data_IF_554096053162
#
_entry.id   IF_554096053162
#
_cell.length_a   1.000
_cell.length_b   1.000
_cell.length_c   1.000
_cell.angle_alpha   90.00
_cell.angle_beta   90.00
_cell.angle_gamma   90.00
#
_symmetry.space_group_name_H-M   'P 1'
#
loop_
_entity.id
_entity.type
_entity.pdbx_description
1 polymer ?
#
# COMPACT_ATOMS: atom_id res chain seq x y z
N UNK A 1 -1.78 -20.46 1.91
CA UNK A 1 -1.63 -19.97 0.71
C UNK A 1 -2.25 -21.28 -0.01
N UNK A 2 -2.89 -21.37 -0.79
CA UNK A 2 -3.52 -22.66 -1.97
C UNK A 2 -1.95 -22.98 -2.37
N UNK A 3 -2.05 -24.42 -2.49
CA UNK A 3 -1.17 -25.23 -3.07
C UNK A 3 -1.41 -25.09 -4.50
N UNK A 4 -2.64 -25.02 -5.16
CA UNK A 4 -3.26 -24.78 -6.23
C UNK A 4 -3.57 -23.24 -6.88
N UNK A 5 -3.13 -23.14 -7.47
CA UNK A 5 -3.28 -21.31 -7.91
C UNK A 5 -3.87 -21.45 -9.28
N UNK A 6 -5.39 -21.32 -10.10
CA UNK A 6 -5.61 -21.23 -11.19
C UNK A 6 -5.69 -19.36 -11.59
N UNK A 7 -6.39 -19.03 -10.57
CA UNK A 7 -6.30 -17.42 -10.57
C UNK A 7 -4.79 -16.71 -10.90
N UNK A 8 -5.25 -15.91 -12.02
CA UNK A 8 -4.01 -14.79 -12.58
C UNK A 8 -3.44 -14.09 -11.90
N UNK A 9 -2.30 -14.14 -11.77
CA UNK A 9 -1.57 -12.85 -11.15
C UNK A 9 -1.36 -12.11 -11.85
N UNK A 10 -1.65 -10.06 -11.35
CA UNK A 10 -2.55 -9.28 -11.85
C UNK A 10 -0.50 -8.42 -12.44
N UNK A 11 0.25 -8.91 -11.42
CA UNK A 11 1.82 -8.37 -11.77
C UNK A 11 2.97 -9.15 -12.71
N UNK A 12 2.76 -10.03 -13.27
CA UNK A 12 3.51 -10.01 -14.00
C UNK A 12 2.68 -10.51 -15.40
N UNK A 13 3.99 -10.22 -16.68
CA UNK A 13 3.49 -10.76 -17.95
C UNK A 13 2.57 -12.11 -18.33
N UNK A 14 2.93 -12.85 -17.98
CA UNK A 14 2.67 -14.80 -18.05
C UNK A 14 1.25 -14.87 -16.81
N UNK A 15 1.27 -14.13 -16.09
CA UNK A 15 0.10 -14.43 -15.00
C UNK A 15 0.57 -14.89 -13.60
N UNK A 16 1.47 -15.91 -14.05
CA UNK A 16 2.54 -16.61 -12.95
C UNK A 16 2.78 -15.68 -11.70
N UNK A 17 2.40 -16.13 -10.06
CA UNK A 17 3.09 -15.55 -9.11
C UNK A 17 3.90 -15.61 -8.82
N UNK A 18 5.11 -14.85 -8.61
CA UNK A 18 6.67 -15.53 -8.74
C UNK A 18 6.55 -16.26 -6.66
N UNK A 19 5.77 -15.78 -6.11
CA UNK A 19 5.96 -15.95 -4.81
C UNK A 19 5.26 -17.36 -4.52
N UNK A 20 4.97 -18.01 -4.93
CA UNK A 20 4.39 -19.64 -5.45
C UNK A 20 5.50 -20.42 -4.44
N UNK A 21 6.74 -20.19 -4.67
CA UNK A 21 8.16 -21.03 -4.15
C UNK A 21 8.65 -20.70 -2.57
N UNK A 22 8.03 -19.56 -2.09
CA UNK A 22 8.53 -18.56 -1.26
C UNK A 22 7.44 -19.13 0.12
N UNK A 23 6.61 -19.34 1.07
CA UNK A 23 5.83 -19.56 1.81
C UNK A 23 5.98 -19.13 3.07
N UNK A 24 6.81 -18.24 3.46
CA UNK A 24 6.45 -17.66 5.10
C UNK A 24 6.69 -16.26 4.85
N UNK A 25 5.11 -16.09 5.21
CA UNK A 25 4.60 -14.83 5.22
C UNK A 25 3.85 -14.44 6.39
N UNK A 26 4.66 -13.46 7.07
CA UNK A 26 4.40 -13.58 8.58
C UNK A 26 2.64 -12.90 8.75
N UNK A 27 1.74 -13.02 9.41
CA UNK A 27 0.78 -11.98 9.42
C UNK A 27 0.75 -10.35 9.66
N UNK A 28 0.97 -9.54 8.66
CA UNK A 28 0.87 -7.92 8.74
C UNK A 28 0.58 -7.55 9.70
N UNK A 29 -0.74 -7.62 10.56
CA UNK A 29 -0.97 -6.80 11.45
C UNK A 29 -0.47 -7.17 13.07
N UNK A 30 -0.30 -8.49 13.28
CA UNK A 30 1.17 -8.86 14.21
C UNK A 30 2.28 -8.27 14.10
N UNK A 31 2.89 -8.44 12.76
CA UNK A 31 4.21 -7.65 11.99
C UNK A 31 3.97 -6.07 12.72
N UNK A 32 3.25 -5.05 12.51
CA UNK A 32 3.36 -4.46 12.11
C UNK A 32 2.99 -3.86 14.16
N UNK A 33 2.32 -4.55 14.58
CA UNK A 33 2.50 -4.39 15.64
C UNK A 33 3.80 -4.82 16.86
N UNK A 34 4.22 -5.62 16.30
CA UNK A 34 5.85 -6.07 16.64
C UNK A 34 6.83 -4.73 16.23
N UNK A 35 6.90 -4.31 15.56
CA UNK A 35 7.45 -3.20 14.25
C UNK A 35 7.24 -2.03 15.34
N UNK A 36 6.38 -1.57 15.70
CA UNK A 36 5.43 -0.63 16.27
C UNK A 36 6.29 -0.54 17.73
N UNK A 37 6.30 -1.72 18.16
CA UNK A 37 6.97 -1.82 19.78
C UNK A 37 8.74 -1.66 19.71
N UNK A 38 9.37 -1.93 18.69
CA UNK A 38 10.90 -1.69 18.34
C UNK A 38 11.23 -0.39 17.59
N UNK A 39 10.41 0.50 17.34
CA UNK A 39 10.21 1.19 16.96
C UNK A 39 9.94 2.51 17.14
N UNK A 40 10.95 4.19 17.28
CA UNK A 40 9.99 5.03 17.72
C UNK A 40 9.56 6.26 16.02
N UNK A 41 10.17 6.36 15.52
CA UNK A 41 9.81 7.45 14.42
C UNK A 41 9.97 7.13 13.29
N UNK A 42 9.91 5.36 12.91
CA UNK A 42 9.54 5.05 11.63
C UNK A 42 8.02 5.13 11.18
N UNK A 43 7.24 5.45 10.38
CA UNK A 43 5.71 4.98 9.68
C UNK A 43 5.67 3.49 9.52
N UNK A 44 4.82 2.68 9.76
CA UNK A 44 4.54 1.59 9.65
C UNK A 44 3.30 1.50 8.24
N UNK A 45 3.50 1.25 7.35
CA UNK A 45 2.37 0.93 6.42
C UNK A 45 2.48 -0.45 5.83
N UNK A 46 0.99 -0.97 5.80
CA UNK A 46 0.78 -2.19 5.67
C UNK A 46 0.55 -2.23 3.56
N UNK A 47 1.00 -3.03 3.09
CA UNK A 47 1.99 -3.16 1.47
C UNK A 47 1.01 -4.28 1.01
N UNK A 48 0.22 -4.30 0.61
CA UNK A 48 -1.38 -3.65 0.94
C UNK A 48 -1.74 -5.18 2.30
N UNK A 49 -2.83 -4.79 3.13
CA UNK A 49 -3.77 -5.62 3.37
C UNK A 49 -4.88 -5.95 2.61
N UNK A 50 -4.77 -7.26 2.51
CA UNK A 50 -6.36 -7.86 1.43
C UNK A 50 -7.29 -7.59 2.80
N UNK A 51 -7.95 -6.10 2.32
CA UNK A 51 -9.23 -6.31 3.77
C UNK A 51 -10.61 -7.09 3.43
N UNK A 52 -10.62 -7.43 2.16
CA UNK A 52 -11.76 -8.74 2.25
C UNK A 52 -11.36 -9.86 2.98
N UNK A 53 -10.39 -10.24 3.71
CA UNK A 53 -9.67 -11.12 4.52
C UNK A 53 -9.93 -11.53 6.27
N UNK A 54 -10.64 -10.39 6.37
CA UNK A 54 -10.13 -10.42 7.48
C UNK A 54 -12.02 -9.71 8.13
N UNK A 55 -12.27 -10.00 9.54
CA UNK A 55 -13.25 -9.88 9.68
C UNK A 55 -13.50 -8.04 10.34
N UNK A 56 -14.43 -6.92 9.47
CA UNK A 56 -14.09 -5.77 9.32
C UNK A 56 -13.78 -5.00 11.09
N UNK A 57 -15.07 -5.67 12.14
CA UNK A 57 -14.88 -4.91 13.19
C UNK A 57 -13.61 -5.46 14.16
N UNK A 58 -13.48 -6.55 14.20
CA UNK A 58 -12.15 -6.99 14.98
C UNK A 58 -10.66 -6.42 14.04
N UNK A 59 -10.39 -6.20 13.45
CA UNK A 59 -9.70 -5.92 12.29
C UNK A 59 -9.39 -4.03 12.57
N UNK A 60 -10.89 -3.35 12.40
CA UNK A 60 -10.68 -2.12 12.95
C UNK A 60 -9.83 -1.89 14.59
N UNK A 61 -10.48 -3.02 15.14
CA UNK A 61 -10.13 -2.76 16.75
C UNK A 61 -8.28 -3.33 17.03
N UNK A 62 -7.95 -3.88 16.02
CA UNK A 62 -6.88 -4.24 16.19
C UNK A 62 -5.83 -2.97 15.32
N UNK A 63 -6.06 -2.63 14.16
CA UNK A 63 -5.39 -1.31 13.65
C UNK A 63 -5.58 0.08 14.72
N UNK A 64 -6.34 0.10 15.45
CA UNK A 64 -6.78 1.28 16.40
C UNK A 64 -5.56 1.13 17.46
N UNK A 65 -5.44 -0.10 17.98
CA UNK A 65 -4.67 -0.47 18.80
C UNK A 65 -3.44 -0.14 18.90
N UNK A 66 -3.07 -0.64 17.44
CA UNK A 66 -1.43 -0.67 16.71
C UNK A 66 -1.06 0.95 16.60
N UNK A 67 -1.93 1.81 16.38
CA UNK A 67 -2.02 3.26 15.96
C UNK A 67 -1.48 3.74 16.97
N UNK A 68 -2.61 3.28 18.72
CA UNK A 68 -2.45 4.19 20.08
C UNK A 68 -0.89 3.61 20.42
N UNK A 69 -0.54 2.21 19.90
CA UNK A 69 0.95 1.73 20.65
C UNK A 69 1.69 2.05 19.94
N UNK A 70 2.16 2.45 18.55
CA UNK A 70 2.75 3.10 17.93
C UNK A 70 2.68 4.51 17.90
N UNK A 71 2.13 5.20 18.97
CA UNK A 71 1.86 6.66 19.04
C UNK A 71 1.36 7.64 17.76
N UNK A 72 0.43 6.93 17.28
CA UNK A 72 0.46 7.08 15.65
C UNK A 72 1.09 7.32 14.29
N UNK A 73 1.89 6.13 13.98
CA UNK A 73 2.97 5.98 12.73
C UNK A 73 2.06 4.67 11.90
N UNK A 74 1.10 4.44 12.19
CA UNK A 74 -0.01 3.49 11.37
C UNK A 74 -0.29 4.22 10.21
N UNK A 75 -0.17 3.66 8.78
CA UNK A 75 -1.01 3.71 7.08
C UNK A 75 -1.19 2.22 7.19
N UNK A 76 -2.75 2.27 6.83
CA UNK A 76 -3.39 1.09 6.20
C UNK A 76 -3.44 1.33 4.97
N UNK A 77 -2.38 0.39 4.08
CA UNK A 77 -2.59 -0.18 3.11
C UNK A 77 -3.55 -0.93 2.44
N UNK A 78 -4.35 -0.57 1.67
CA UNK A 78 -6.13 -1.29 1.61
C UNK A 78 -5.34 -1.90 -0.01
N UNK A 79 -5.72 -3.29 -0.11
CA UNK A 79 -6.56 -3.78 -1.31
C UNK A 79 -7.32 -4.50 -1.70
N UNK A 80 -7.98 -5.20 -2.65
CA UNK A 80 -9.00 -5.95 -3.00
C UNK A 80 -8.81 -7.38 -2.58
N UNK A 81 -7.23 -7.45 -2.86
CA UNK A 81 -6.93 -9.32 -3.25
C UNK A 81 -7.03 -9.54 -5.15
N UNK A 82 -6.51 -10.69 -5.15
CA UNK A 82 -6.60 -11.10 -6.27
C UNK A 82 -6.84 -12.95 -6.32
N UNK A 83 -6.22 -13.76 -6.18
CA UNK A 83 -6.34 -14.78 -5.43
C UNK A 83 -8.10 -15.28 -4.74
N UNK A 84 -9.13 -16.03 -5.70
CA UNK A 84 -10.08 -16.29 -5.43
C UNK A 84 -9.76 -17.75 -4.76
N UNK A 85 -8.60 -18.53 -4.75
CA UNK A 85 -8.80 -19.57 -3.77
C UNK A 85 -7.87 -18.88 -2.39
N UNK A 86 -7.36 -18.66 -1.87
CA UNK A 86 -7.29 -17.80 -0.74
C UNK A 86 -8.45 -17.39 0.05
N UNK A 87 -9.69 -16.74 -0.97
CA UNK A 87 -11.01 -15.97 -0.23
C UNK A 87 -11.35 -17.68 -0.12
N UNK A 88 -11.94 -18.29 -0.72
CA UNK A 88 -12.75 -19.70 -0.74
C UNK A 88 -11.49 -20.58 0.54
N UNK A 89 -10.59 -20.83 1.19
CA UNK A 89 -10.11 -21.36 2.03
C UNK A 89 -10.21 -20.49 3.14
N UNK A 90 -10.06 -19.21 3.30
CA UNK A 90 -10.49 -18.38 4.78
C UNK A 90 -12.15 -18.27 4.78
N UNK A 91 -13.29 -18.62 3.99
CA UNK A 91 -14.51 -18.46 4.15
C UNK A 91 -15.15 -17.07 4.24
N UNK A 92 -14.52 -16.16 2.73
CA UNK A 92 -14.95 -15.10 3.07
C UNK A 92 -16.10 -14.62 1.87
N UNK A 93 -16.44 -13.55 2.24
CA UNK A 93 -17.10 -13.19 0.89
C UNK A 93 -17.07 -13.31 -0.64
N UNK A 94 -18.19 -13.84 -1.42
CA UNK A 94 -17.79 -14.21 -3.08
C UNK A 94 -16.77 -13.32 -3.29
N UNK A 95 -15.81 -14.09 -4.14
CA UNK A 95 -14.57 -13.34 -5.05
C UNK A 95 -15.15 -11.78 -5.53
N UNK A 96 -16.06 -12.51 -6.55
CA UNK A 96 -16.58 -11.21 -7.23
C UNK A 96 -17.06 -10.29 -6.45
N UNK A 97 -17.47 -10.47 -5.56
CA UNK A 97 -18.09 -8.58 -4.14
C UNK A 97 -16.53 -8.34 -3.77
N UNK A 98 -15.46 -8.61 -3.77
CA UNK A 98 -14.56 -8.70 -3.10
C UNK A 98 -14.30 -6.83 -3.07
N UNK A 99 -14.63 -6.18 -4.24
CA UNK A 99 -14.43 -4.56 -4.25
C UNK A 99 -15.74 -3.83 -3.55
N UNK A 100 -16.67 -4.43 -3.67
CA UNK A 100 -17.73 -4.08 -2.70
C UNK A 100 -17.46 -4.19 -1.10
N UNK A 101 -17.20 -5.34 -1.06
CA UNK A 101 -16.97 -5.54 0.51
C UNK A 101 -15.52 -4.54 0.87
N UNK A 102 -14.57 -4.67 0.10
CA UNK A 102 -14.10 -3.78 0.53
C UNK A 102 -13.99 -2.35 1.05
N UNK A 103 -14.98 -2.03 -0.01
CA UNK A 103 -15.33 -0.48 -0.04
C UNK A 103 -16.81 -0.43 1.56
N UNK A 104 -17.00 -0.99 1.94
CA UNK A 104 -17.64 -1.51 2.69
C UNK A 104 -16.96 -1.79 4.33
N UNK A 105 -16.11 -2.24 4.31
CA UNK A 105 -15.26 -2.80 5.27
C UNK A 105 -14.12 -1.09 5.30
N UNK A 106 -14.10 -0.54 4.54
CA UNK A 106 -12.86 0.55 4.89
C UNK A 106 -14.32 2.12 5.62
N UNK A 107 -15.67 1.78 5.34
CA UNK A 107 -16.56 2.33 5.79
C UNK A 107 -16.63 2.20 7.35
N UNK A 108 -16.63 0.98 7.22
CA UNK A 108 -17.39 0.53 8.62
C UNK A 108 -15.64 0.92 9.46
N UNK A 109 -14.52 1.01 8.82
CA UNK A 109 -13.31 1.25 9.43
C UNK A 109 -13.06 2.66 10.19
N UNK A 110 -13.65 3.55 9.07
CA UNK A 110 -13.93 5.31 9.74
C UNK A 110 -14.95 5.23 10.52
N UNK A 111 -15.67 4.60 10.05
CA UNK A 111 -16.90 4.33 11.51
C UNK A 111 -16.57 4.59 12.65
N UNK A 112 -15.93 3.32 13.04
CA UNK A 112 -15.56 2.53 14.39
C UNK A 112 -15.04 3.72 14.80
N UNK A 113 -13.31 4.16 13.82
CA UNK A 113 -12.89 4.80 15.11
C UNK A 113 -13.06 6.17 15.21
N UNK A 114 -14.07 7.02 14.34
CA UNK A 114 -14.49 8.32 14.38
C UNK A 114 -15.54 8.65 15.41
N UNK A 115 -16.50 7.85 15.13
CA UNK A 115 -18.20 8.24 15.85
C UNK A 115 -18.08 7.72 17.58
N UNK A 116 -18.82 8.52 18.01
CA UNK A 116 -18.63 8.77 19.30
C UNK A 116 -19.69 7.56 19.81
N UNK A 117 -20.66 7.02 19.00
CA UNK A 117 -21.73 6.03 19.18
C UNK A 117 -22.04 5.23 17.26
N UNK A 118 -20.76 4.51 17.30
CA UNK A 118 -20.85 3.82 16.11
C UNK A 118 -22.27 2.80 15.84
N UNK A 119 -22.74 3.07 14.63
CA UNK A 119 -23.59 1.93 14.00
C UNK A 119 -23.30 2.30 12.36
N UNK A 120 -23.17 0.71 12.17
CA UNK A 120 -23.88 0.82 10.42
C UNK A 120 -24.35 -0.39 10.35
N UNK A 121 -25.28 -0.24 8.85
CA UNK A 121 -26.13 -1.11 8.55
C UNK A 121 -25.89 -0.79 6.66
N UNK A 122 -24.76 -2.29 6.45
CA UNK A 122 -24.58 -2.03 5.33
C UNK A 122 -24.98 -3.82 4.68
N UNK A 123 -24.53 -3.91 3.61
CA UNK A 123 -25.07 -5.34 2.74
C UNK A 123 -23.92 -6.89 3.31
N UNK A 124 -22.66 -6.44 4.22
CA UNK A 124 -21.99 -7.12 4.41
C UNK A 124 -22.06 -7.37 5.84
N UNK A 125 -22.10 -5.95 6.34
CA UNK A 125 -22.03 -5.61 8.14
C UNK A 125 -23.16 -4.46 8.17
N UNK A 126 -23.22 -5.64 10.26
CA UNK A 126 -24.50 -4.64 10.59
C UNK A 126 -24.00 -4.60 11.82
N UNK A 127 -24.43 -3.64 12.60
CA UNK A 127 -24.05 -3.22 14.01
C UNK A 127 -24.47 -2.04 14.49
N UNK A 128 -24.95 -1.93 15.84
CA UNK A 128 -25.44 -0.83 16.49
C UNK A 128 -25.28 -0.97 18.12
N UNK A 129 -25.20 -0.09 18.75
CA UNK A 129 -24.94 -0.15 20.25
C UNK A 129 -24.27 -0.92 21.01
N UNK A 130 -22.96 -0.63 20.24
CA UNK A 130 -21.27 -1.31 20.39
C UNK A 130 -20.71 -0.05 20.53
N UNK A 131 -19.78 -0.57 21.75
CA UNK A 131 -18.55 0.35 22.51
C UNK A 131 -17.35 -0.03 21.85
N UNK A 132 -17.22 1.15 21.02
CA UNK A 132 -15.38 0.89 20.06
C UNK A 132 -14.19 1.60 20.92
N UNK A 133 -13.40 0.91 21.83
CA UNK A 133 -12.49 1.67 22.41
C UNK A 133 -11.19 0.66 22.78
N UNK A 134 -10.20 1.10 22.72
CA UNK A 134 -9.73 2.46 21.91
C UNK A 134 -9.66 3.19 21.33
N UNK A 135 -9.96 4.17 20.96
CA UNK A 135 -9.49 4.94 19.35
C UNK A 135 -8.25 5.49 18.86
N UNK A 136 -8.24 5.58 17.93
CA UNK A 136 -6.64 6.05 17.05
C UNK A 136 -6.45 7.15 17.24
N UNK A 137 -5.11 7.52 17.97
CA UNK A 137 -4.21 8.37 18.29
C UNK A 137 -4.49 9.75 16.99
N UNK A 138 -4.36 8.92 16.03
CA UNK A 138 -4.19 9.71 14.98
C UNK A 138 -5.89 10.51 14.41
N UNK A 139 -5.86 11.65 13.83
CA UNK A 139 -7.18 12.34 13.81
C UNK A 139 -7.00 12.90 12.26
N UNK A 140 -8.46 12.27 11.48
CA UNK A 140 -9.90 11.56 11.67
C UNK A 140 -9.44 10.57 12.54
N UNK A 141 -8.37 9.93 11.59
CA UNK A 141 -8.42 8.32 11.60
C UNK A 141 -6.94 8.03 11.68
N UNK A 142 -6.62 6.68 11.30
CA UNK A 142 -5.04 6.17 10.13
C UNK A 142 -5.34 6.54 8.96
N UNK A 143 -4.42 6.93 8.28
CA UNK A 143 -4.80 7.52 7.15
C UNK A 143 -4.80 5.89 6.48
N UNK A 144 -5.72 6.06 5.48
CA UNK A 144 -5.92 4.80 4.45
C UNK A 144 -5.42 4.91 3.06
N UNK A 145 -4.29 4.59 2.73
CA UNK A 145 -3.95 4.10 1.54
C UNK A 145 -4.37 3.10 0.58
N UNK A 146 -4.96 3.61 -0.58
CA UNK A 146 -5.14 2.57 -1.68
C UNK A 146 -4.32 2.00 -2.56
N UNK A 147 -4.24 0.78 -2.72
CA UNK A 147 -3.65 0.02 -3.88
C UNK A 147 -4.39 -0.05 -5.06
N UNK A 148 -4.00 -0.23 -5.99
CA UNK A 148 -4.15 -0.45 -7.71
C UNK A 148 -4.15 0.28 -8.65
N UNK A 149 -4.15 0.14 -9.53
CA UNK A 149 -4.31 0.83 -10.51
C UNK A 149 -5.18 1.08 -12.01
N UNK A 150 -6.28 0.32 -11.49
CA UNK A 150 -7.91 0.03 -12.20
C UNK A 150 -8.32 1.37 -12.18
N UNK A 151 -9.73 1.62 -13.30
CA UNK A 151 -10.61 2.59 -13.00
C UNK A 151 -11.58 2.52 -11.45
N UNK A 152 -11.59 1.06 -11.05
CA UNK A 152 -12.38 1.05 -9.88
C UNK A 152 -11.61 1.40 -8.20
N UNK A 153 -9.95 0.84 -8.82
CA UNK A 153 -8.92 1.27 -7.74
C UNK A 153 -9.24 2.69 -7.27
N UNK A 154 -8.97 3.47 -8.51
CA UNK A 154 -8.90 4.84 -8.92
C UNK A 154 -10.45 5.93 -7.91
N UNK A 155 -11.29 4.93 -8.00
CA UNK A 155 -12.64 5.67 -7.50
C UNK A 155 -12.63 5.55 -6.23
N UNK A 156 -12.16 4.07 -5.77
CA UNK A 156 -12.10 3.96 -4.27
C UNK A 156 -11.31 4.81 -3.76
N UNK A 157 -10.21 5.06 -4.11
CA UNK A 157 -9.45 6.61 -3.81
C UNK A 157 -9.79 8.24 -3.69
N UNK A 158 -10.92 8.16 -4.66
CA UNK A 158 -11.26 9.50 -4.36
C UNK A 158 -12.60 9.48 -3.57
N UNK A 159 -13.49 8.44 -3.39
CA UNK A 159 -14.51 8.11 -2.23
C UNK A 159 -14.13 7.74 -1.30
N UNK A 160 -12.82 7.19 -0.42
CA UNK A 160 -12.52 6.34 0.35
C UNK A 160 -11.30 6.98 0.95
N UNK A 161 -10.28 6.60 0.35
CA UNK A 161 -8.69 6.81 0.50
C UNK A 161 -8.21 8.24 0.99
N UNK A 162 -7.40 8.04 1.86
CA UNK A 162 -6.66 9.35 2.04
C UNK A 162 -5.09 9.43 1.53
N UNK A 163 -5.11 8.20 0.74
CA UNK A 163 -3.80 8.26 -0.37
C UNK A 163 -3.98 7.39 -1.55
N UNK A 164 -3.36 7.27 -2.69
CA UNK A 164 -3.10 6.20 -3.88
C UNK A 164 -1.68 5.83 -3.45
N UNK A 165 -1.07 4.72 -3.90
CA UNK A 165 -0.13 3.84 -4.36
C UNK A 165 -0.48 2.99 -5.18
N UNK A 166 0.09 2.71 -6.17
CA UNK A 166 -0.21 2.07 -7.14
C UNK A 166 1.85 1.30 -7.24
N UNK A 167 1.49 0.05 -7.95
CA UNK A 167 2.70 -0.49 -8.21
C UNK A 167 3.58 -0.16 -9.39
N UNK A 168 4.55 -0.04 -9.50
CA UNK A 168 5.32 -0.04 -10.94
C UNK A 168 4.97 -1.29 -12.33
N UNK A 169 5.02 -2.29 -11.81
CA UNK A 169 4.96 -3.65 -12.12
C UNK A 169 3.72 -4.23 -12.95
N UNK A 170 2.63 -3.24 -12.48
CA UNK A 170 0.79 -3.88 -12.83
C UNK A 170 1.21 -3.45 -14.99
N UNK A 171 1.58 -4.73 -15.61
CA UNK A 171 1.59 -4.86 -17.15
C UNK A 171 0.40 -4.07 -17.87
N UNK A 172 -0.94 -4.32 -17.12
CA UNK A 172 -2.27 -3.44 -17.62
C UNK A 172 -2.13 -1.62 -17.49
N UNK A 173 -1.24 -1.09 -16.47
CA UNK A 173 -1.11 -0.12 -16.11
C UNK A 173 0.29 0.66 -15.38
N UNK A 174 1.42 0.05 -16.10
CA UNK A 174 3.05 0.08 -16.15
C UNK A 174 3.59 1.82 -15.75
N UNK A 175 4.03 1.59 -14.80
CA UNK A 175 4.09 3.09 -14.34
C UNK A 175 5.62 2.53 -14.10
N UNK A 176 6.64 3.03 -15.11
CA UNK A 176 7.74 2.85 -15.44
C UNK A 176 8.96 4.33 -15.32
N UNK A 177 8.27 5.37 -15.55
CA UNK A 177 9.19 6.45 -15.32
C UNK A 177 8.30 7.69 -14.83
N UNK A 178 9.21 8.67 -14.50
CA UNK A 178 7.84 10.13 -13.71
C UNK A 178 6.68 10.68 -14.46
N UNK A 179 7.48 10.25 -15.72
CA UNK A 179 6.08 11.21 -16.79
C UNK A 179 5.17 9.77 -16.58
N UNK A 180 5.02 8.82 -16.93
CA UNK A 180 3.74 7.52 -16.72
C UNK A 180 2.97 7.87 -14.99
N UNK A 181 3.87 8.35 -14.56
CA UNK A 181 3.00 8.50 -12.86
C UNK A 181 2.55 10.04 -12.63
N UNK A 182 2.83 11.00 -13.63
CA UNK A 182 2.32 12.27 -14.27
C UNK A 182 0.72 12.01 -14.65
N UNK A 183 1.34 10.88 -15.82
CA UNK A 183 -0.32 11.01 -16.42
C UNK A 183 -1.01 10.01 -15.95
N UNK A 184 -0.71 9.21 -15.05
CA UNK A 184 -1.99 8.08 -13.67
C UNK A 184 -2.33 9.32 -13.20
N UNK A 185 -1.21 10.41 -12.51
CA UNK A 185 -2.34 11.70 -11.40
C UNK A 185 -3.07 12.37 -12.46
N UNK A 186 -2.63 12.64 -13.34
CA UNK A 186 -3.89 13.33 -14.14
C UNK A 186 -5.20 12.60 -14.07
N UNK A 187 -5.06 11.06 -14.48
CA UNK A 187 -6.42 10.51 -14.37
C UNK A 187 -6.79 10.33 -12.87
N UNK A 188 -6.49 10.18 -12.50
CA UNK A 188 -6.67 10.22 -10.43
C UNK A 188 -7.32 12.00 -10.40
N UNK A 189 -6.72 12.85 -10.56
CA UNK A 189 -7.42 14.58 -11.06
C UNK A 189 -8.60 14.17 -11.03
N UNK A 190 -8.66 13.49 -12.66
CA UNK A 190 -10.15 13.18 -13.16
C UNK A 190 -11.05 12.91 -12.62
N UNK A 191 -10.69 11.42 -11.84
CA UNK A 191 -11.48 10.72 -11.16
C UNK A 191 -11.96 11.93 -9.80
N UNK A 192 -10.86 12.07 -9.11
CA UNK A 192 -11.45 13.34 -8.15
C UNK A 192 -12.52 14.77 -8.32
N UNK A 193 -12.04 15.07 -9.55
CA UNK A 193 -13.56 15.76 -10.31
C UNK A 193 -14.58 15.47 -10.29
N UNK A 194 -14.57 14.14 -10.93
CA UNK A 194 -15.90 13.13 -11.20
C UNK A 194 -16.78 13.08 -9.75
N UNK A 195 -16.05 12.65 -8.53
CA UNK A 195 -16.48 11.96 -7.15
C UNK A 195 -16.73 13.49 -6.07
N UNK A 196 -16.18 14.75 -6.77
CA UNK A 196 -16.37 16.07 -5.87
C UNK A 196 -15.33 16.04 -4.30
N UNK A 197 -13.81 15.29 -5.17
CA UNK A 197 -13.09 15.22 -4.03
C UNK A 197 -11.55 16.00 -4.21
N UNK A 198 -11.33 16.79 -3.11
CA UNK A 198 -10.50 17.76 -3.76
C UNK A 198 -8.95 16.47 -3.61
N UNK A 199 -7.98 16.92 -4.95
CA UNK A 199 -6.82 16.21 -5.11
C UNK A 199 -5.75 16.41 -4.65
N UNK A 200 -5.79 17.38 -4.02
CA UNK A 200 -4.64 18.06 -2.95
C UNK A 200 -4.82 17.36 -1.55
N UNK A 201 -5.28 17.21 -1.78
CA UNK A 201 -5.74 16.23 -0.02
C UNK A 201 -5.35 14.81 0.10
N UNK A 202 -4.94 14.51 -1.00
CA UNK A 202 -3.90 12.51 -1.18
C UNK A 202 -2.79 12.89 -1.16
N UNK A 203 -2.73 11.96 -0.09
CA UNK A 203 -1.11 11.32 -0.32
C UNK A 203 -0.89 10.59 -1.31
N UNK A 204 0.24 10.86 -2.36
CA UNK A 204 0.76 9.64 -3.17
C UNK A 204 2.08 9.56 -3.22
N UNK A 205 2.02 8.06 -2.90
CA UNK A 205 3.13 7.02 -2.75
C UNK A 205 3.30 6.15 -3.85
N UNK A 206 4.32 5.72 -4.14
CA UNK A 206 4.74 4.66 -5.56
C UNK A 206 5.35 3.59 -4.85
N UNK A 207 5.33 2.18 -4.94
CA UNK A 207 5.72 1.23 -4.64
C UNK A 207 6.62 0.63 -6.03
N UNK A 208 8.20 0.92 -6.01
CA UNK A 208 8.95 0.95 -6.98
C UNK A 208 9.64 -0.88 -6.87
N UNK A 209 9.16 -1.73 -8.03
CA UNK A 209 9.25 -2.66 -7.52
C UNK A 209 11.08 -3.75 -8.42
N UNK A 210 10.98 -2.20 -8.97
CA UNK A 210 12.69 -2.84 -9.64
C UNK A 210 13.99 -3.06 -8.40
N UNK A 211 13.66 -2.64 -7.42
CA UNK A 211 14.95 -2.57 -6.25
C UNK A 211 15.78 -1.92 -6.43
N UNK A 212 16.19 -0.65 -5.34
CA UNK A 212 17.42 -0.25 -5.20
C UNK A 212 18.88 -1.13 -5.12
N UNK A 213 19.47 -0.31 -6.21
CA UNK A 213 21.20 -1.03 -6.25
C UNK A 213 22.24 0.44 -6.45
N UNK A 214 23.57 -0.15 -5.48
CA UNK A 214 24.45 0.89 -5.55
C UNK A 214 25.42 0.66 -6.97
N UNK A 215 24.95 -0.94 -7.43
CA UNK A 215 25.72 -1.10 -8.90
C UNK A 215 24.63 -0.58 -10.09
N UNK A 216 25.16 0.08 -10.99
CA UNK A 216 24.05 0.58 -12.27
C UNK A 216 23.58 -0.94 -12.68
N UNK A 217 22.81 -0.98 -13.25
CA UNK A 217 22.06 -2.09 -13.89
C UNK A 217 21.59 -1.06 -15.25
N UNK A 218 21.77 -1.56 -16.32
CA UNK A 218 20.81 -1.46 -17.64
C UNK A 218 19.43 -2.43 -18.32
N UNK A 219 18.49 -1.58 -18.64
CA UNK A 219 18.17 -2.44 -19.87
C UNK A 219 18.25 -3.20 -20.68
N UNK A 220 17.24 -3.89 -21.64
CA UNK A 220 17.91 -4.45 -22.88
C UNK A 220 18.57 -3.28 -23.73
N UNK A 221 17.93 -2.29 -23.90
CA UNK A 221 17.95 -0.72 -24.75
C UNK A 221 19.34 -0.44 -24.21
N UNK A 222 19.97 -1.01 -23.13
CA UNK A 222 21.18 -0.06 -22.73
C UNK A 222 20.90 1.10 -21.75
N UNK A 223 19.76 1.38 -21.37
CA UNK A 223 19.86 2.42 -20.56
C UNK A 223 20.04 2.25 -19.31
N UNK A 224 20.04 3.37 -18.49
CA UNK A 224 20.38 2.93 -16.82
C UNK A 224 18.77 2.49 -16.34
N UNK A 225 19.00 1.69 -15.47
CA UNK A 225 17.72 1.54 -14.85
C UNK A 225 17.63 2.31 -13.48
N UNK A 226 16.31 3.00 -13.39
CA UNK A 226 15.92 3.77 -12.22
C UNK A 226 16.63 3.23 -11.13
N UNK A 227 17.23 3.94 -9.99
CA UNK A 227 17.29 3.89 -8.76
C UNK A 227 18.22 2.77 -8.80
N UNK A 228 19.54 3.15 -9.84
CA UNK A 228 21.03 2.15 -9.64
C UNK A 228 21.75 2.87 -10.08
N UNK A 229 23.03 2.94 -9.47
CA UNK A 229 24.09 3.75 -9.86
C UNK A 229 24.71 4.87 -8.57
N UNK A 230 24.95 5.69 -9.01
CA UNK A 230 25.50 6.07 -8.16
C UNK A 230 24.74 6.94 -7.25
N UNK A 231 24.75 7.48 -5.86
CA UNK A 231 24.02 7.61 -5.38
C UNK A 231 23.22 9.27 -5.80
N UNK A 232 24.12 10.28 -6.11
CA UNK A 232 23.64 11.76 -6.94
C UNK A 232 22.66 11.12 -8.22
N UNK A 233 22.79 10.20 -9.03
CA UNK A 233 21.86 9.17 -9.71
C UNK A 233 20.64 8.50 -9.77
N UNK A 234 20.65 7.85 -8.52
CA UNK A 234 19.02 7.58 -7.62
C UNK A 234 18.94 8.98 -6.89
N UNK A 235 19.50 9.79 -6.33
CA UNK A 235 18.60 10.95 -5.87
C UNK A 235 18.19 11.80 -6.86
N UNK A 236 18.80 11.86 -8.40
CA UNK A 236 18.43 12.69 -9.20
C UNK A 236 16.89 11.75 -10.05
N UNK A 237 16.67 10.59 -9.82
CA UNK A 237 15.72 9.91 -9.97
C UNK A 237 14.37 10.39 -9.44
N UNK A 238 14.58 9.90 -8.20
CA UNK A 238 13.77 10.19 -6.78
C UNK A 238 13.46 11.97 -7.06
N UNK A 239 14.08 12.65 -6.92
CA UNK A 239 13.94 14.03 -7.47
C UNK A 239 12.61 14.39 -8.81
N UNK A 240 13.22 13.69 -9.72
CA UNK A 240 12.33 13.33 -10.77
C UNK A 240 11.45 13.00 -11.03
N UNK A 241 10.77 12.07 -9.96
CA UNK A 241 9.79 11.28 -9.29
C UNK A 241 8.65 12.48 -8.65
N UNK A 242 9.48 13.39 -7.83
CA UNK A 242 9.03 14.11 -6.78
C UNK A 242 8.21 15.88 -7.83
N UNK A 243 9.13 15.77 -8.75
CA UNK A 243 8.58 16.69 -9.26
C UNK A 243 7.52 16.22 -10.09
N UNK A 244 7.38 15.06 -10.43
CA UNK A 244 6.14 14.63 -10.93
C UNK A 244 5.19 14.39 -10.18
N UNK A 245 5.09 14.58 -8.89
CA UNK A 245 3.72 14.86 -7.92
C UNK A 245 4.36 13.70 -6.52
N UNK A 246 5.01 12.78 -7.14
CA UNK A 246 5.04 11.42 -5.74
C UNK A 246 5.85 12.36 -4.34
N UNK A 247 4.79 11.84 -3.77
CA UNK A 247 5.09 12.22 -1.83
C UNK A 247 5.99 11.22 -0.94
N UNK A 248 5.66 10.10 -1.61
CA UNK A 248 6.24 8.73 -0.52
C UNK A 248 6.62 7.68 -1.68
N UNK A 249 8.02 7.31 -1.65
CA UNK A 249 8.73 6.22 -2.82
C UNK A 249 8.80 4.58 -1.74
N UNK A 250 8.33 4.07 -2.28
CA UNK A 250 8.42 2.50 -1.46
C UNK A 250 9.31 1.72 -1.94
N UNK A 251 10.64 1.45 -1.76
CA UNK A 251 11.45 0.72 -2.45
C UNK A 251 12.03 -0.48 -1.60
N UNK A 252 12.59 -1.34 -2.48
CA UNK A 252 12.87 -2.72 -2.27
C UNK A 252 14.33 -3.01 -1.81
N UNK A 253 14.66 -3.12 -0.60
CA UNK A 253 16.20 -3.42 -0.11
C UNK A 253 16.28 -4.84 -0.27
N UNK A 254 15.17 -6.07 -0.27
CA UNK A 254 15.82 -7.70 -0.13
C UNK A 254 16.58 -7.82 -0.67
N UNK A 255 17.79 -8.36 -0.34
CA UNK A 255 18.73 -9.36 -0.80
C UNK A 255 18.43 -10.71 0.24
N UNK A 256 19.25 -11.75 -1.18
CA UNK A 256 19.22 -13.06 -0.08
C UNK A 256 19.24 -13.55 1.12
N UNK A 257 20.90 -12.80 1.47
CA UNK A 257 21.32 -12.54 3.27
C UNK A 257 21.02 -11.39 3.74
N UNK A 258 20.50 -11.28 4.84
CA UNK A 258 20.11 -10.99 6.06
C UNK A 258 20.95 -9.79 6.04
N UNK A 259 22.10 -9.58 6.23
CA UNK A 259 23.52 -8.72 6.18
C UNK A 259 23.67 -7.67 5.07
N UNK A 260 23.58 -8.26 3.73
CA UNK A 260 23.27 -7.57 2.31
C UNK A 260 22.23 -6.31 2.49
N UNK A 261 21.00 -6.98 3.31
CA UNK A 261 19.67 -6.37 2.98
C UNK A 261 20.12 -4.96 4.19
N UNK A 262 20.55 -4.92 5.21
CA UNK A 262 21.17 -4.07 6.32
C UNK A 262 22.42 -3.12 5.68
N UNK A 263 23.15 -3.67 4.85
CA UNK A 263 24.09 -2.94 4.19
C UNK A 263 23.37 -2.07 3.26
N UNK A 264 22.64 -2.36 2.72
CA UNK A 264 22.30 -1.58 0.84
C UNK A 264 21.06 -0.43 1.96
N UNK A 265 20.20 -0.94 2.98
CA UNK A 265 19.44 0.12 3.61
C UNK A 265 20.66 0.82 4.27
N UNK A 266 21.61 0.87 4.95
CA UNK A 266 22.67 1.59 5.63
C UNK A 266 22.91 2.45 4.71
N UNK A 267 23.51 1.87 3.64
CA UNK A 267 24.36 2.58 2.23
C UNK A 267 23.27 3.65 1.75
N UNK A 268 22.23 3.52 1.51
CA UNK A 268 21.20 4.54 0.89
C UNK A 268 20.43 5.35 1.74
N UNK A 269 20.32 5.12 3.11
CA UNK A 269 20.22 6.15 4.59
C UNK A 269 21.19 6.96 4.21
N UNK A 270 22.68 6.69 4.22
CA UNK A 270 24.10 7.54 4.43
C UNK A 270 24.52 7.99 3.37
N UNK A 271 23.74 7.86 1.72
CA UNK A 271 24.93 8.48 0.90
C UNK A 271 23.26 8.97 -0.23
N UNK A 272 22.55 8.19 -0.10
CA UNK A 272 21.66 8.43 -1.19
C UNK A 272 20.27 9.79 -0.41
N UNK A 273 19.65 9.32 0.59
CA UNK A 273 18.78 10.24 1.15
C UNK A 273 19.11 12.11 1.39
N UNK A 274 20.22 11.89 1.81
CA UNK A 274 20.59 14.01 2.09
C UNK A 274 21.07 14.13 0.67
N UNK A 275 21.00 13.69 -0.70
CA UNK A 275 20.67 14.25 -1.89
C UNK A 275 19.61 14.23 -2.29
N UNK A 276 18.27 13.89 -1.35
CA UNK A 276 16.81 14.09 -1.75
C UNK A 276 16.28 15.24 -1.27
N UNK A 277 15.98 16.20 -2.41
CA UNK A 277 15.60 17.23 -2.29
C UNK A 277 13.84 17.02 -1.50
N UNK A 278 13.28 17.56 0.12
CA UNK A 278 12.49 17.63 0.73
C UNK A 278 12.06 16.81 1.52
N UNK A 279 13.31 15.86 1.75
CA UNK A 279 13.27 15.04 3.02
C UNK A 279 13.70 15.61 4.30
#
# INVERSE_FOLDING_TARGET
>A
VPKGIDSTYPYTDDGIWPGASVVECHDQLTSMAFIAGHTDNIRILASVMVVPYREPVLTAKIIATADLLSKGRIILGCGVGWMSEEMEAIGTEPFEERGKVTDEYIKVFKELWTAEKPRYEGDYVKFSEILFKPLPIQKPHPPVWIGGESKAALRRVARLGDGWFPAANNPKFTISTPNDLATRLDLLKTVCDEEDRNFDELDIGFFFTGGVSSKERRSADGDRQLLTGQPSDIAADINKFNDAGLGTLICIFQRPELGETLEQMEWFGKEVIPLVRGI
#
